data_IF_141746749108
#
_entry.id   IF_141746749108
#
_cell.length_a   1.000
_cell.length_b   1.000
_cell.length_c   1.000
_cell.angle_alpha   90.00
_cell.angle_beta   90.00
_cell.angle_gamma   90.00
#
_symmetry.space_group_name_H-M   'P 1'
#
loop_
_entity.id
_entity.type
_entity.pdbx_description
1 polymer ?
#
# COMPACT_ATOMS: atom_id res chain seq x y z
N UNK A 1 -4.45 -14.96 3.20
CA UNK A 1 -2.74 -15.08 2.47
C UNK A 1 -3.27 -13.82 2.15
N UNK A 2 -4.46 -13.37 1.12
CA UNK A 2 -4.20 -11.96 0.99
C UNK A 2 -4.43 -10.69 1.55
N UNK A 3 -4.85 -10.64 2.86
CA UNK A 3 -4.99 -9.84 4.17
C UNK A 3 -3.15 -9.93 4.81
N UNK A 4 -2.67 -10.51 4.95
CA UNK A 4 -1.69 -10.83 4.95
C UNK A 4 -0.30 -10.41 4.06
N UNK A 5 -0.16 -10.73 3.09
CA UNK A 5 0.28 -10.37 2.09
C UNK A 5 0.61 -8.31 2.17
N UNK A 6 -1.08 -7.53 2.03
CA UNK A 6 -1.27 -6.27 1.93
C UNK A 6 -0.91 -6.00 3.25
N UNK A 7 -0.86 -6.58 4.49
CA UNK A 7 -0.34 -5.76 5.59
C UNK A 7 1.30 -6.07 6.07
N UNK A 8 1.43 -6.84 5.27
CA UNK A 8 3.03 -6.81 4.64
C UNK A 8 3.50 -5.69 4.01
N UNK A 9 3.19 -5.53 3.38
CA UNK A 9 3.12 -4.45 1.83
C UNK A 9 3.06 -2.59 2.25
N UNK A 10 1.46 -2.61 3.10
CA UNK A 10 1.45 -1.64 4.16
C UNK A 10 2.72 -1.24 5.41
N UNK A 11 2.96 -2.45 5.86
CA UNK A 11 3.83 -2.02 6.98
C UNK A 11 5.40 -1.76 6.04
N UNK A 12 6.00 -2.47 5.43
CA UNK A 12 7.41 -2.24 4.30
C UNK A 12 6.95 -0.21 3.64
N UNK A 13 5.81 0.21 3.09
CA UNK A 13 5.34 1.51 2.82
C UNK A 13 5.90 2.32 3.91
N UNK A 14 4.97 2.23 5.26
CA UNK A 14 5.51 3.08 6.41
C UNK A 14 6.52 3.27 7.05
N UNK A 15 7.55 2.32 6.20
CA UNK A 15 9.04 2.12 6.88
C UNK A 15 9.55 3.36 6.44
N UNK A 16 9.22 3.86 4.61
CA UNK A 16 9.85 4.80 3.95
C UNK A 16 9.82 6.32 4.59
N UNK A 17 8.45 6.52 5.12
CA UNK A 17 8.23 7.33 5.67
C UNK A 17 8.54 7.97 7.55
N UNK A 18 9.36 8.49 7.70
CA UNK A 18 9.75 8.61 9.45
C UNK A 18 9.05 9.89 9.73
N UNK A 19 8.80 11.47 8.87
CA UNK A 19 8.46 12.47 9.28
C UNK A 19 7.63 13.06 8.13
N UNK A 20 6.41 14.29 8.93
CA UNK A 20 5.64 14.96 7.72
C UNK A 20 5.99 15.11 6.54
N UNK A 21 7.59 15.67 6.81
CA UNK A 21 8.60 16.96 5.46
C UNK A 21 8.89 15.33 5.05
N UNK A 22 9.14 13.99 5.28
CA UNK A 22 9.90 13.35 4.54
C UNK A 22 8.81 12.15 3.21
N UNK A 23 9.65 12.02 2.16
CA UNK A 23 8.34 11.31 0.86
C UNK A 23 9.26 10.39 0.34
N UNK A 24 8.27 9.37 0.23
CA UNK A 24 9.37 7.85 -0.81
C UNK A 24 7.93 7.88 -1.67
N UNK A 25 9.05 6.89 -2.69
CA UNK A 25 8.14 6.22 -4.10
C UNK A 25 8.34 4.63 -3.40
N UNK A 26 7.57 4.41 -3.53
CA UNK A 26 7.55 2.75 -3.49
C UNK A 26 6.97 2.15 -4.57
N UNK A 27 7.77 1.20 -5.44
CA UNK A 27 7.32 0.87 -6.55
C UNK A 27 6.83 -0.83 -6.22
N UNK A 28 5.53 -1.40 -6.45
CA UNK A 28 5.52 -2.56 -6.63
C UNK A 28 5.07 -3.24 -8.16
N UNK A 29 6.24 -4.07 -8.39
CA UNK A 29 6.42 -4.96 -9.61
C UNK A 29 5.48 -6.15 -9.82
N UNK A 30 4.85 -6.20 -9.77
CA UNK A 30 3.31 -7.52 -9.78
C UNK A 30 2.49 -7.09 -10.59
N UNK A 31 1.93 -7.94 -11.22
CA UNK A 31 0.78 -7.49 -12.50
C UNK A 31 -0.50 -8.13 -11.63
N UNK A 32 -0.97 -8.62 -10.40
CA UNK A 32 -1.68 -9.09 -9.19
C UNK A 32 -2.03 -8.04 -8.57
N UNK A 33 -1.20 -6.82 -8.36
CA UNK A 33 -1.53 -6.28 -6.85
C UNK A 33 -3.02 -5.53 -7.45
N UNK A 34 -3.57 -5.18 -8.39
CA UNK A 34 -4.76 -4.59 -8.18
C UNK A 34 -6.17 -5.34 -7.91
N UNK A 35 -5.62 -6.69 -8.05
CA UNK A 35 -6.68 -7.73 -7.85
C UNK A 35 -6.27 -7.60 -6.24
N UNK A 36 -4.99 -7.46 -5.57
CA UNK A 36 -4.91 -7.99 -4.07
C UNK A 36 -5.47 -6.97 -3.17
N UNK A 37 -5.39 -5.22 -3.58
CA UNK A 37 -5.90 -4.20 -3.52
C UNK A 37 -7.25 -4.37 -3.30
N UNK A 38 -7.85 -4.68 -4.70
CA UNK A 38 -9.50 -4.86 -4.50
C UNK A 38 -10.32 -5.86 -3.87
N UNK A 39 -9.62 -7.12 -3.58
CA UNK A 39 -9.94 -7.65 -2.62
C UNK A 39 -9.66 -7.78 -0.90
N UNK A 40 -8.59 -6.66 -0.72
CA UNK A 40 -8.30 -5.89 0.58
C UNK A 40 -8.47 -4.65 0.73
N UNK A 41 -9.83 -4.03 0.16
CA UNK A 41 -10.21 -2.62 0.25
C UNK A 41 -10.45 -2.13 1.83
N UNK A 42 -11.04 -3.11 2.46
CA UNK A 42 -11.19 -2.91 3.90
C UNK A 42 -10.81 -2.81 4.87
N UNK A 43 -9.28 -3.46 4.77
CA UNK A 43 -7.86 -3.48 5.52
C UNK A 43 -6.89 -2.28 5.39
N UNK A 44 -7.18 -1.23 3.98
CA UNK A 44 -6.43 -0.12 3.61
C UNK A 44 -7.07 1.00 4.35
N UNK A 45 -5.98 1.48 4.70
CA UNK A 45 -6.91 2.89 5.43
C UNK A 45 -6.95 3.85 4.55
N UNK A 46 -7.71 4.25 4.45
CA UNK A 46 -8.03 5.68 4.03
C UNK A 46 -7.38 6.66 3.57
N UNK A 47 -6.13 6.93 3.96
CA UNK A 47 -5.39 7.96 3.85
C UNK A 47 -3.88 7.04 2.64
N UNK A 48 -4.22 5.92 2.95
CA UNK A 48 -3.45 5.17 1.98
C UNK A 48 -4.10 5.43 0.49
N UNK A 49 -5.53 5.76 -0.23
CA UNK A 49 -5.79 5.77 -1.24
C UNK A 49 -5.70 7.13 -1.81
N UNK A 50 -5.27 7.83 -1.47
CA UNK A 50 -4.71 8.92 -1.91
C UNK A 50 -2.72 9.37 -2.28
N UNK A 51 -2.56 8.44 -1.80
CA UNK A 51 -1.27 7.92 -2.15
C UNK A 51 -1.31 7.22 -3.48
N UNK A 52 -2.00 5.57 -2.95
CA UNK A 52 -1.84 4.84 -3.87
C UNK A 52 -2.41 5.21 -5.50
N UNK A 53 -2.22 5.45 -6.41
CA UNK A 53 -2.14 6.05 -7.41
C UNK A 53 -2.81 4.73 -8.11
N UNK A 54 -3.49 3.85 -7.91
CA UNK A 54 -4.38 3.43 -8.57
C UNK A 54 -6.19 3.12 -8.99
N UNK A 55 -5.99 3.35 -10.31
CA UNK A 55 -7.47 3.70 -11.05
C UNK A 55 -8.14 2.36 -11.17
#
# INVERSE_FOLDING_TARGET
>A
YSSETMMKILQGFGRSIRSEDDWARTYVIDSTINNLVNQTRNIVPKAYWDVLKIS
#
